data_IF_344556089389
#
_entry.id   IF_344556089389
#
_cell.length_a   1.000
_cell.length_b   1.000
_cell.length_c   1.000
_cell.angle_alpha   90.00
_cell.angle_beta   90.00
_cell.angle_gamma   90.00
#
_symmetry.space_group_name_H-M   'P 1'
#
loop_
_entity.id
_entity.type
_entity.pdbx_description
1 polymer ?
#
# COMPACT_ATOMS: atom_id res chain seq x y z
N UNK A 1 -18.91 -5.76 -46.63
CA UNK A 1 -18.91 -7.10 -46.04
C UNK A 1 -17.89 -6.32 -44.76
N UNK A 2 -17.93 -5.39 -43.60
CA UNK A 2 -18.30 -5.25 -42.74
C UNK A 2 -17.02 -5.80 -41.81
N UNK A 3 -16.45 -5.73 -41.24
CA UNK A 3 -15.92 -5.56 -39.34
C UNK A 3 -16.35 -6.64 -39.00
N UNK A 4 -15.29 -6.27 -37.88
CA UNK A 4 -15.43 -6.73 -36.14
C UNK A 4 -14.38 -5.90 -35.74
N UNK A 5 -14.59 -4.71 -35.40
CA UNK A 5 -13.81 -3.53 -34.51
C UNK A 5 -12.90 -4.80 -33.57
N UNK A 6 -11.65 -4.85 -33.90
CA UNK A 6 -10.85 -4.41 -32.21
C UNK A 6 -10.14 -2.63 -31.96
N UNK A 7 -11.34 -2.35 -30.82
CA UNK A 7 -11.03 -1.21 -30.66
C UNK A 7 -11.74 -0.78 -29.29
N UNK A 8 -12.11 -0.91 -28.46
CA UNK A 8 -12.66 -0.11 -27.18
C UNK A 8 -11.58 -0.35 -25.92
N UNK A 9 -9.88 0.07 -26.26
CA UNK A 9 -9.47 0.49 -25.33
C UNK A 9 -9.35 1.92 -24.94
N UNK A 10 -10.89 1.57 -24.17
CA UNK A 10 -10.93 2.87 -23.45
C UNK A 10 -10.62 2.87 -22.42
N UNK A 11 -9.12 3.39 -21.94
CA UNK A 11 -9.03 4.53 -20.82
C UNK A 11 -7.82 4.88 -21.15
N UNK A 12 -7.72 6.17 -21.62
CA UNK A 12 -7.02 7.34 -21.85
C UNK A 12 -6.67 7.43 -19.74
N UNK A 13 -5.98 6.69 -19.02
CA UNK A 13 -4.82 6.91 -18.01
C UNK A 13 -3.91 7.85 -18.44
N UNK A 14 -3.48 9.14 -18.42
CA UNK A 14 -2.54 10.15 -18.13
C UNK A 14 -1.62 9.95 -17.48
N UNK A 15 -0.35 10.01 -17.85
CA UNK A 15 0.73 9.37 -17.52
C UNK A 15 1.14 9.89 -16.52
N UNK A 16 0.69 9.48 -15.38
CA UNK A 16 0.81 10.18 -13.79
C UNK A 16 1.64 8.95 -13.55
N UNK A 17 2.94 9.45 -13.08
CA UNK A 17 4.11 8.39 -12.49
C UNK A 17 2.89 7.49 -11.33
N UNK A 18 3.11 6.40 -11.50
CA UNK A 18 2.84 5.36 -10.72
C UNK A 18 2.93 5.87 -9.00
N UNK A 19 1.93 6.10 -7.94
CA UNK A 19 2.40 6.29 -6.65
C UNK A 19 2.66 5.10 -5.92
N UNK A 20 3.75 5.77 -4.68
CA UNK A 20 4.26 4.11 -4.25
C UNK A 20 3.04 3.16 -3.61
N UNK A 21 1.48 3.96 -3.24
CA UNK A 21 0.37 3.07 -3.45
C UNK A 21 -0.34 2.25 -4.52
N UNK A 22 -0.13 2.75 -5.52
CA UNK A 22 -0.43 1.88 -6.91
C UNK A 22 0.62 0.61 -7.23
N UNK A 23 1.82 1.17 -7.01
CA UNK A 23 3.30 -0.61 -6.86
C UNK A 23 2.71 -1.26 -5.77
N UNK A 24 2.83 -0.72 -4.74
CA UNK A 24 2.64 -1.96 -3.38
C UNK A 24 0.81 -2.20 -4.07
N UNK A 25 -0.14 -1.61 -4.40
CA UNK A 25 -1.14 -2.27 -4.68
C UNK A 25 -1.23 -3.49 -5.40
N UNK A 26 -0.37 -3.22 -6.63
CA UNK A 26 -0.44 -4.43 -7.08
C UNK A 26 0.82 -5.54 -6.93
N UNK A 27 1.49 -5.44 -6.24
CA UNK A 27 2.09 -6.30 -5.95
C UNK A 27 1.73 -7.44 -4.43
N UNK A 28 0.37 -6.34 -3.88
CA UNK A 28 0.30 -7.68 -2.91
C UNK A 28 -1.31 -8.02 -3.59
N UNK A 29 -2.07 -7.96 -4.73
CA UNK A 29 -2.69 -8.51 -5.02
C UNK A 29 -2.51 -9.75 -6.46
N UNK A 30 -0.81 -9.30 -7.09
CA UNK A 30 -0.01 -10.33 -7.60
C UNK A 30 -0.12 -11.67 -6.34
N UNK A 31 0.76 -11.45 -5.50
CA UNK A 31 0.79 -12.12 -3.81
C UNK A 31 -0.26 -12.69 -3.68
N UNK A 32 -2.02 -12.52 -4.08
CA UNK A 32 -2.75 -13.11 -3.40
C UNK A 32 -3.32 -14.08 -4.47
N UNK A 33 -3.34 -13.14 -5.94
CA UNK A 33 -3.69 -14.65 -6.95
C UNK A 33 -2.82 -15.72 -7.25
N UNK A 34 -1.55 -15.23 -7.19
CA UNK A 34 -0.49 -16.30 -7.54
C UNK A 34 0.07 -17.34 -6.34
N UNK A 35 -0.16 -16.62 -5.08
CA UNK A 35 1.04 -17.08 -3.80
C UNK A 35 2.23 -16.95 -4.19
N UNK A 36 2.71 -16.58 -5.22
CA UNK A 36 4.10 -16.76 -5.95
C UNK A 36 5.04 -15.68 -5.20
N UNK A 37 4.95 -14.43 -4.81
CA UNK A 37 5.45 -13.73 -4.07
C UNK A 37 5.98 -14.57 -2.85
N UNK A 38 7.41 -14.70 -3.00
CA UNK A 38 7.90 -14.68 -1.36
C UNK A 38 8.43 -13.96 -0.92
N UNK A 39 8.06 -13.91 0.67
CA UNK A 39 8.96 -13.06 1.52
C UNK A 39 10.35 -12.66 1.03
N UNK A 40 11.25 -12.80 0.33
CA UNK A 40 12.47 -12.47 0.57
C UNK A 40 12.28 -11.63 -0.82
N UNK A 41 11.48 -11.54 -1.88
CA UNK A 41 10.48 -10.37 -2.95
C UNK A 41 10.27 -9.07 -2.22
N UNK A 42 9.36 -9.29 -0.86
CA UNK A 42 8.49 -8.21 -0.42
C UNK A 42 10.02 -7.37 0.47
N UNK A 43 10.48 -8.32 0.84
CA UNK A 43 12.03 -7.69 1.79
C UNK A 43 12.83 -6.91 0.93
N UNK A 44 12.95 -7.62 -0.40
CA UNK A 44 13.71 -6.60 -1.46
C UNK A 44 13.29 -5.35 -1.99
N UNK A 45 11.88 -5.12 -2.20
CA UNK A 45 11.28 -4.64 -2.20
C UNK A 45 11.52 -3.12 -1.08
N UNK A 46 10.89 -3.46 0.00
CA UNK A 46 11.46 -2.86 1.26
C UNK A 46 12.62 -1.80 1.35
N UNK A 47 13.39 -2.82 0.71
CA UNK A 47 14.61 -2.94 1.03
C UNK A 47 15.31 -1.10 0.36
N UNK A 48 14.40 -1.58 -1.01
CA UNK A 48 14.30 -0.50 -2.35
C UNK A 48 14.15 0.74 -2.10
N UNK A 49 12.88 0.75 -0.37
CA UNK A 49 12.25 2.29 -0.73
C UNK A 49 12.96 3.40 0.09
N UNK A 50 12.56 4.75 -0.34
CA UNK A 50 13.30 5.91 0.54
C UNK A 50 12.43 5.76 1.94
N UNK A 51 12.82 6.65 2.60
CA UNK A 51 12.99 6.48 3.86
C UNK A 51 11.69 7.09 4.20
N UNK A 52 10.56 8.31 3.00
CA UNK A 52 9.73 8.48 3.16
C UNK A 52 8.54 7.42 3.02
N UNK A 53 9.10 6.75 2.08
CA UNK A 53 8.75 5.52 1.64
C UNK A 53 7.96 4.14 2.68
N UNK A 54 8.50 3.88 3.57
CA UNK A 54 9.10 3.33 4.20
C UNK A 54 8.07 3.84 5.77
N UNK A 55 8.12 5.41 6.13
CA UNK A 55 7.04 5.92 6.79
C UNK A 55 5.56 5.47 6.68
N UNK A 56 5.11 5.53 5.11
CA UNK A 56 3.83 5.45 4.38
C UNK A 56 3.99 3.57 4.42
N UNK A 57 4.50 3.36 4.03
CA UNK A 57 3.96 1.78 4.61
C UNK A 57 3.82 1.44 5.80
N UNK A 58 4.63 2.22 7.03
CA UNK A 58 4.48 1.28 8.28
C UNK A 58 3.28 2.67 8.57
N UNK A 59 2.75 3.59 8.13
CA UNK A 59 1.68 3.72 8.66
C UNK A 59 0.18 3.96 8.30
N UNK A 60 0.52 2.89 6.72
CA UNK A 60 -0.55 2.26 6.27
C UNK A 60 -0.99 0.80 6.78
N UNK A 61 0.29 0.07 7.31
CA UNK A 61 0.12 -1.26 8.00
C UNK A 61 -0.86 -1.34 9.29
N UNK A 62 -0.40 0.19 10.16
CA UNK A 62 -0.67 0.67 11.36
C UNK A 62 -2.82 1.16 10.97
N UNK A 63 -2.66 1.55 9.65
CA UNK A 63 -4.06 1.81 9.94
C UNK A 63 -4.98 0.53 9.68
N UNK A 64 -4.71 -0.10 8.60
CA UNK A 64 -4.88 -1.59 8.39
C UNK A 64 -5.14 -2.21 9.73
N UNK A 65 -4.39 -2.46 10.19
CA UNK A 65 -4.19 -3.32 11.71
C UNK A 65 -5.37 -3.15 12.67
N UNK A 66 -5.81 -1.73 12.74
CA UNK A 66 -7.22 -0.89 13.56
C UNK A 66 -8.24 -1.77 13.53
N UNK A 67 -9.27 -2.16 14.49
CA UNK A 67 -10.32 -3.16 14.36
C UNK A 67 -11.32 -2.57 13.61
N UNK A 68 -12.30 -2.87 12.68
CA UNK A 68 -13.15 -2.09 12.88
C UNK A 68 -14.28 -1.95 13.18
N UNK A 69 -14.19 -0.25 13.47
CA UNK A 69 -15.27 0.38 14.38
C UNK A 69 -14.44 1.11 15.64
N UNK A 70 -12.93 1.17 15.34
CA UNK A 70 -12.12 1.69 15.99
C UNK A 70 -12.30 3.11 15.01
N UNK A 71 -11.72 4.11 15.79
CA UNK A 71 -11.93 5.36 14.58
C UNK A 71 -10.60 5.57 14.10
N UNK A 72 -10.77 5.67 13.02
CA UNK A 72 -9.57 5.61 12.00
C UNK A 72 -8.90 7.18 12.16
N UNK A 73 -7.59 6.27 12.96
CA UNK A 73 -6.45 7.94 12.64
C UNK A 73 -6.85 8.65 11.62
N UNK A 74 -6.19 9.37 11.26
CA UNK A 74 -6.15 10.09 10.32
C UNK A 74 -4.84 9.92 9.69
N UNK A 75 -4.87 9.82 8.26
CA UNK A 75 -3.47 9.10 8.02
C UNK A 75 -2.31 10.16 7.68
N UNK A 76 -2.42 11.36 7.78
CA UNK A 76 -1.58 12.45 7.92
C UNK A 76 -0.94 11.84 9.38
N UNK A 77 -1.81 11.98 10.14
CA UNK A 77 -1.44 11.75 11.48
C UNK A 77 -1.03 10.50 11.98
N UNK A 78 -0.54 9.50 11.61
CA UNK A 78 -0.34 8.63 11.51
C UNK A 78 0.79 8.48 10.92
N UNK A 79 1.43 9.13 9.69
CA UNK A 79 2.58 9.36 9.33
C UNK A 79 3.60 10.69 10.58
N UNK A 80 2.94 11.24 10.82
CA UNK A 80 3.80 12.06 12.27
C UNK A 80 3.85 10.93 13.30
N UNK A 81 3.24 10.18 13.67
CA UNK A 81 3.13 9.02 14.80
C UNK A 81 4.72 8.12 14.07
N UNK A 82 4.37 8.04 12.95
CA UNK A 82 5.54 6.87 12.55
C UNK A 82 6.97 7.40 12.39
N UNK A 83 7.06 9.07 11.86
CA UNK A 83 8.51 9.32 12.51
C UNK A 83 8.97 9.78 13.79
N UNK A 84 7.88 10.15 14.50
CA UNK A 84 8.34 9.82 15.95
C UNK A 84 9.14 9.19 16.68
N UNK A 85 7.94 7.92 16.47
CA UNK A 85 8.37 6.65 17.36
C UNK A 85 9.56 5.62 16.43
N UNK A 86 9.33 5.71 15.53
CA UNK A 86 10.24 5.03 14.32
C UNK A 86 11.36 5.02 13.88
N UNK A 87 12.21 5.35 14.79
CA UNK A 87 13.67 5.67 14.33
C UNK A 87 13.92 5.17 12.40
N UNK A 88 14.59 5.51 11.61
CA UNK A 88 14.45 5.40 10.38
C UNK A 88 15.57 4.27 9.83
N UNK A 89 16.82 4.16 10.75
CA UNK A 89 17.58 3.11 10.50
C UNK A 89 16.76 1.81 11.38
N UNK A 90 15.68 1.61 11.80
CA UNK A 90 14.84 0.59 11.77
C UNK A 90 13.34 0.08 11.17
N UNK A 91 13.32 1.53 10.60
CA UNK A 91 11.70 0.84 9.49
C UNK A 91 11.88 -0.54 8.43
N UNK A 92 13.01 -0.56 7.88
CA UNK A 92 13.29 -1.82 7.36
C UNK A 92 12.91 -2.79 8.18
N UNK A 93 13.26 -3.13 9.22
CA UNK A 93 13.58 -4.09 10.54
C UNK A 93 11.79 -4.07 10.76
N UNK A 94 11.57 -3.13 10.98
CA UNK A 94 9.71 -2.77 11.64
C UNK A 94 9.07 -3.76 10.57
N UNK A 95 8.80 -3.15 9.52
CA UNK A 95 8.03 -3.72 8.41
C UNK A 95 8.51 -5.58 8.30
N UNK A 96 9.24 -5.61 8.55
CA UNK A 96 9.78 -7.19 7.63
C UNK A 96 9.10 -8.09 9.27
N UNK A 97 9.81 -7.63 10.46
CA UNK A 97 9.51 -8.68 11.56
C UNK A 97 7.63 -8.61 11.68
N UNK A 98 7.04 -7.90 10.85
CA UNK A 98 5.74 -7.87 11.19
C UNK A 98 4.84 -9.02 10.41
N UNK A 99 4.42 -10.16 11.20
CA UNK A 99 3.51 -11.33 10.44
C UNK A 99 2.34 -10.50 10.12
N UNK A 100 1.66 -10.97 9.72
CA UNK A 100 0.82 -10.29 8.66
C UNK A 100 0.82 -9.27 7.96
N UNK A 101 2.43 -8.95 7.04
CA UNK A 101 2.21 -7.47 6.12
C UNK A 101 1.44 -7.24 5.03
N UNK A 102 1.26 -8.58 4.70
CA UNK A 102 0.29 -8.76 3.36
C UNK A 102 -0.91 -8.37 3.42
N UNK A 103 -1.59 -8.68 4.90
CA UNK A 103 -3.15 -8.60 5.20
C UNK A 103 -3.07 -6.95 5.61
N UNK A 104 -2.17 -6.09 6.44
CA UNK A 104 -2.01 -5.05 7.26
C UNK A 104 -2.08 -3.96 6.12
N UNK A 105 -1.90 -4.23 5.05
CA UNK A 105 -1.14 -3.43 3.88
C UNK A 105 -2.36 -3.44 3.46
N UNK A 106 -3.01 -4.62 3.04
CA UNK A 106 -4.57 -4.67 2.18
C UNK A 106 -5.85 -4.01 3.16
N UNK A 107 -5.93 -4.37 4.11
CA UNK A 107 -6.90 -3.81 5.00
C UNK A 107 -6.47 -2.17 5.33
N UNK A 108 -4.93 -1.72 5.23
CA UNK A 108 -5.07 -0.34 5.08
C UNK A 108 -5.39 0.48 3.86
N UNK A 109 -5.49 -0.44 2.43
CA UNK A 109 -5.38 0.17 1.78
C UNK A 109 -6.73 0.91 1.20
N UNK A 110 -7.95 -0.32 1.90
CA UNK A 110 -9.16 -0.42 1.78
C UNK A 110 -10.14 0.75 2.68
N UNK A 111 -9.17 1.25 4.17
CA UNK A 111 -9.41 1.92 4.94
C UNK A 111 -9.20 3.59 4.19
N UNK A 112 -7.98 3.60 3.73
CA UNK A 112 -7.95 4.93 3.22
C UNK A 112 -8.32 5.43 1.88
N UNK A 113 -9.30 4.69 1.05
CA UNK A 113 -10.26 4.51 0.21
C UNK A 113 -11.18 4.99 0.61
N UNK A 114 -11.88 4.30 1.83
CA UNK A 114 -13.05 4.86 2.47
C UNK A 114 -13.04 6.30 3.07
N UNK A 115 -11.66 6.47 3.65
CA UNK A 115 -11.03 7.76 4.25
C UNK A 115 -11.30 8.82 3.33
N UNK A 116 -10.67 8.57 2.34
CA UNK A 116 -10.79 9.88 1.13
C UNK A 116 -11.95 9.90 0.18
N UNK A 117 -12.80 9.55 0.34
CA UNK A 117 -14.07 8.85 -0.48
C UNK A 117 -15.28 9.64 0.72
N UNK A 118 -14.77 9.73 1.94
CA UNK A 118 -15.45 10.49 2.81
C UNK A 118 -15.42 11.80 2.49
N UNK A 119 -14.45 12.30 2.42
CA UNK A 119 -13.82 13.96 1.69
C UNK A 119 -14.01 14.47 0.58
N UNK A 120 -14.86 13.63 -0.17
CA UNK A 120 -15.01 14.05 -1.69
C UNK A 120 -16.34 14.54 -2.08
#
# INVERSE_FOLDING_TARGET
MAELIYGTMGSGRTNQPETFIDKLSYYLEDLNITGRCSINMLQKYIHEFSEEEKVEVIALMWLGRTALGEQAENFPNLLKQVVEIIPQNYATSYIIEKPLLAKYLRDGLQKLDIWTSAFS
#
